data_IF_445428156037
#
_entry.id   IF_445428156037
#
_cell.length_a   1.000
_cell.length_b   1.000
_cell.length_c   1.000
_cell.angle_alpha   90.00
_cell.angle_beta   90.00
_cell.angle_gamma   90.00
#
_symmetry.space_group_name_H-M   'P 1'
#
loop_
_entity.id
_entity.type
_entity.pdbx_description
1 polymer ?
#
# COMPACT_ATOMS: atom_id res chain seq x y z
N UNK A 1 7.49 32.95 -21.77
CA UNK A 1 8.45 33.00 -21.07
C UNK A 1 8.49 31.63 -20.06
N UNK A 2 8.60 30.46 -20.95
CA UNK A 2 9.01 29.11 -20.52
C UNK A 2 10.14 28.71 -19.32
N UNK A 3 9.47 28.24 -18.47
CA UNK A 3 10.17 28.33 -17.10
C UNK A 3 11.16 26.52 -17.41
N UNK A 4 11.91 26.74 -17.78
CA UNK A 4 12.95 25.29 -18.37
C UNK A 4 12.91 24.47 -16.41
N UNK A 5 12.02 23.88 -16.15
CA UNK A 5 12.44 23.01 -14.86
C UNK A 5 14.19 22.84 -14.58
N UNK A 6 14.69 22.55 -14.10
CA UNK A 6 16.54 22.29 -14.06
C UNK A 6 16.41 20.86 -14.12
N UNK A 7 16.39 19.73 -14.86
CA UNK A 7 16.22 18.26 -14.36
C UNK A 7 17.67 17.95 -14.07
N UNK A 8 17.35 17.73 -12.95
CA UNK A 8 18.56 16.80 -12.47
C UNK A 8 19.35 15.10 -13.03
N UNK A 9 20.03 14.90 -13.79
CA UNK A 9 20.76 13.70 -14.04
C UNK A 9 21.61 13.53 -13.00
N UNK A 10 20.85 12.84 -12.01
CA UNK A 10 21.43 12.00 -10.82
C UNK A 10 21.96 10.16 -11.81
N UNK A 11 23.72 10.48 -11.96
CA UNK A 11 24.52 9.05 -12.08
C UNK A 11 24.50 8.06 -11.27
N UNK A 12 24.00 6.94 -11.25
CA UNK A 12 23.13 5.54 -10.39
C UNK A 12 24.44 4.58 -11.36
N UNK A 13 24.80 4.51 -10.73
CA UNK A 13 25.56 3.15 -10.76
C UNK A 13 24.47 1.95 -10.83
N UNK A 14 24.20 1.80 -12.17
CA UNK A 14 23.44 -0.12 -11.71
C UNK A 14 24.94 -0.55 -11.82
N UNK A 15 24.06 -1.91 -10.82
CA UNK A 15 24.63 -3.00 -10.98
C UNK A 15 25.17 -3.73 -12.38
N UNK A 16 25.96 -4.37 -13.22
CA UNK A 16 26.42 -4.29 -14.69
C UNK A 16 25.98 -5.71 -14.76
N UNK A 17 24.91 -5.50 -16.05
CA UNK A 17 24.19 -6.70 -16.24
C UNK A 17 24.68 -7.88 -16.67
N UNK A 18 25.32 -8.55 -15.45
CA UNK A 18 26.20 -9.63 -15.46
C UNK A 18 25.22 -10.74 -15.06
N UNK A 19 24.59 -11.46 -16.16
CA UNK A 19 24.33 -13.02 -16.06
C UNK A 19 23.48 -13.28 -14.77
N UNK A 20 22.58 -12.62 -14.18
CA UNK A 20 21.30 -12.92 -13.45
C UNK A 20 20.13 -12.53 -14.14
N UNK A 21 18.62 -13.37 -14.16
CA UNK A 21 17.86 -13.51 -14.85
C UNK A 21 16.92 -12.17 -14.89
N UNK A 22 17.51 -11.39 -13.94
CA UNK A 22 16.45 -10.38 -13.50
C UNK A 22 17.22 -9.44 -13.75
N UNK A 23 16.90 -7.89 -14.27
CA UNK A 23 17.03 -6.96 -13.98
C UNK A 23 16.02 -6.03 -12.84
N UNK A 24 16.81 -5.02 -12.37
CA UNK A 24 16.07 -4.67 -10.73
C UNK A 24 15.28 -3.20 -11.91
N UNK A 25 15.33 -3.02 -12.96
CA UNK A 25 14.11 -2.47 -14.03
C UNK A 25 12.77 -3.06 -14.16
N UNK A 26 12.81 -4.17 -14.40
CA UNK A 26 11.58 -5.30 -14.75
C UNK A 26 11.65 -6.08 -13.21
N UNK A 27 11.05 -5.43 -12.20
CA UNK A 27 10.22 -6.16 -11.42
C UNK A 27 8.81 -6.79 -11.47
N UNK A 28 8.60 -7.95 -12.71
CA UNK A 28 6.72 -8.19 -12.26
C UNK A 28 6.16 -8.38 -11.43
N UNK A 29 6.15 -6.84 -10.53
CA UNK A 29 4.90 -6.49 -9.58
C UNK A 29 3.80 -6.93 -10.69
N UNK A 30 2.93 -7.86 -10.57
CA UNK A 30 1.40 -7.82 -11.27
C UNK A 30 0.66 -6.72 -9.82
N UNK A 31 0.94 -5.57 -10.23
CA UNK A 31 0.49 -4.46 -9.43
C UNK A 31 -1.39 -4.91 -9.43
N UNK A 32 -2.22 -5.24 -8.06
CA UNK A 32 -3.63 -5.35 -8.49
C UNK A 32 -4.35 -4.08 -8.91
N UNK A 33 -5.34 -4.11 -9.46
CA UNK A 33 -5.82 -2.64 -10.16
C UNK A 33 -6.54 -2.39 -8.75
N UNK A 34 -6.41 -1.07 -8.44
CA UNK A 34 -7.42 -0.23 -7.52
C UNK A 34 -8.74 -0.53 -7.30
N UNK A 35 -9.46 -0.77 -6.40
CA UNK A 35 -10.57 -1.21 -6.65
C UNK A 35 -11.31 0.62 -6.81
N UNK A 36 -12.96 0.47 -7.42
CA UNK A 36 -13.58 1.95 -7.63
C UNK A 36 -14.37 2.15 -5.82
N UNK A 37 -14.90 3.29 -6.07
CA UNK A 37 -15.19 3.77 -4.88
C UNK A 37 -16.21 3.13 -4.13
N UNK A 38 -17.34 2.31 -5.28
CA UNK A 38 -18.41 1.30 -4.90
C UNK A 38 -18.02 0.39 -4.53
N UNK A 39 -16.70 -0.73 -4.85
CA UNK A 39 -16.28 -1.89 -4.49
C UNK A 39 -15.22 -1.47 -3.07
N UNK A 40 -14.95 -0.24 -2.68
CA UNK A 40 -14.11 -0.06 -1.52
C UNK A 40 -15.14 0.02 -0.76
N UNK A 41 -16.41 0.76 -0.78
CA UNK A 41 -17.38 0.80 0.19
C UNK A 41 -17.99 -0.36 0.16
N UNK A 42 -18.13 -1.45 -0.88
CA UNK A 42 -18.70 -3.00 0.02
C UNK A 42 -17.68 -3.43 0.56
N UNK A 43 -16.68 -3.54 0.54
CA UNK A 43 -15.69 -4.20 0.63
C UNK A 43 -15.09 -3.91 1.98
N UNK A 44 -15.25 -2.39 2.62
CA UNK A 44 -14.90 -2.40 4.13
C UNK A 44 -16.61 -2.56 4.76
N UNK A 45 -18.03 -2.25 3.89
CA UNK A 45 -19.51 -3.61 5.10
C UNK A 45 -18.81 -4.78 5.46
N UNK A 46 -18.54 -5.56 4.34
CA UNK A 46 -18.09 -6.67 4.28
C UNK A 46 -17.06 -7.12 5.20
N UNK A 47 -16.39 -6.52 5.90
CA UNK A 47 -14.98 -6.63 6.28
C UNK A 47 -15.27 -6.36 8.06
N UNK A 48 -16.36 -5.05 7.92
CA UNK A 48 -16.82 -4.89 9.34
C UNK A 48 -18.02 -5.89 9.62
N UNK A 49 -18.58 -6.78 8.90
CA UNK A 49 -19.93 -7.88 9.15
C UNK A 49 -18.95 -8.97 9.86
N UNK A 50 -17.47 -9.42 8.56
CA UNK A 50 -17.07 -10.52 8.98
C UNK A 50 -15.85 -10.61 10.45
N UNK A 51 -15.84 -9.53 10.61
CA UNK A 51 -15.27 -9.14 12.14
C UNK A 51 -15.59 -9.20 13.15
N UNK A 52 -17.32 -8.74 13.58
CA UNK A 52 -18.02 -8.61 14.09
C UNK A 52 -18.22 -10.72 14.32
N UNK A 53 -18.56 -10.95 13.27
CA UNK A 53 -18.79 -12.56 12.65
C UNK A 53 -17.88 -13.81 13.49
N UNK A 54 -16.87 -13.22 13.57
CA UNK A 54 -15.86 -13.55 14.16
C UNK A 54 -15.19 -13.26 15.75
N UNK A 55 -15.89 -12.41 15.97
CA UNK A 55 -15.20 -11.45 17.23
C UNK A 55 -13.49 -10.85 17.22
N UNK A 56 -13.31 -10.47 15.95
CA UNK A 56 -11.88 -10.49 16.00
C UNK A 56 -12.12 -8.76 15.61
N UNK A 57 -10.74 -8.17 15.91
CA UNK A 57 -10.45 -7.00 16.12
C UNK A 57 -9.05 -6.55 14.95
N UNK A 58 -9.46 -5.38 14.77
CA UNK A 58 -8.58 -4.89 13.29
C UNK A 58 -7.19 -4.02 13.74
N UNK A 59 -6.27 -4.58 13.72
CA UNK A 59 -4.69 -3.71 13.41
C UNK A 59 -3.98 -3.48 12.58
N UNK A 60 -3.80 -2.06 12.25
CA UNK A 60 -3.16 -1.29 11.02
C UNK A 60 -2.09 -1.08 10.91
N UNK A 61 -1.04 -1.10 10.17
CA UNK A 61 0.37 -0.10 10.29
C UNK A 61 -0.10 0.66 9.60
N UNK A 62 1.20 2.39 10.16
CA UNK A 62 1.03 3.10 9.43
C UNK A 62 1.31 3.43 8.39
N UNK A 63 1.84 2.64 7.79
CA UNK A 63 2.60 2.60 5.87
C UNK A 63 1.11 2.06 5.26
N UNK A 64 0.22 1.25 5.66
CA UNK A 64 -0.73 0.61 4.90
C UNK A 64 -1.67 1.77 4.21
N UNK A 65 -2.84 1.25 3.50
CA UNK A 65 -3.70 2.27 2.49
C UNK A 65 -4.53 3.25 3.59
N UNK A 66 -5.03 4.34 3.26
CA UNK A 66 -5.63 4.94 4.55
C UNK A 66 -6.86 4.54 4.83
N UNK A 67 -7.55 4.03 3.40
CA UNK A 67 -9.19 3.21 3.96
C UNK A 67 -8.67 2.22 4.94
N UNK A 68 -7.59 1.27 5.00
CA UNK A 68 -7.43 0.46 5.93
C UNK A 68 -7.25 0.70 7.51
N UNK A 69 -6.79 1.80 7.54
CA UNK A 69 -6.45 2.59 8.73
C UNK A 69 -7.47 3.36 9.34
N UNK A 70 -8.74 3.96 8.68
CA UNK A 70 -9.69 4.15 8.51
C UNK A 70 -10.49 3.35 9.12
N UNK A 71 -10.26 2.25 8.62
CA UNK A 71 -11.34 1.07 9.26
C UNK A 71 -11.11 0.32 10.11
N UNK A 72 -9.89 0.57 10.76
CA UNK A 72 -8.81 -0.41 12.05
C UNK A 72 -10.29 0.66 13.25
N UNK A 73 -9.81 1.87 12.61
CA UNK A 73 -10.28 3.42 13.63
C UNK A 73 -11.68 2.61 13.95
N UNK A 74 -12.83 2.85 12.84
CA UNK A 74 -14.41 2.75 13.08
C UNK A 74 -14.58 1.31 13.58
N UNK A 75 -13.63 0.09 13.62
CA UNK A 75 -14.02 -0.81 14.15
C UNK A 75 -13.78 -1.17 15.78
N UNK A 76 -13.15 0.01 15.99
CA UNK A 76 -12.65 -0.41 17.56
C UNK A 76 -11.47 -1.08 17.50
N UNK A 77 -10.55 -1.11 16.40
CA UNK A 77 -9.24 -1.64 16.52
C UNK A 77 -7.98 -0.36 17.07
N UNK A 78 -6.95 -0.71 16.46
CA UNK A 78 -5.75 0.18 16.74
C UNK A 78 -5.06 0.54 14.91
N UNK A 79 -4.15 1.44 15.26
CA UNK A 79 -3.63 1.76 14.48
C UNK A 79 -2.26 1.91 14.97
N UNK A 80 -1.24 1.12 14.33
CA UNK A 80 0.15 1.49 15.36
C UNK A 80 1.44 1.16 14.36
N UNK A 81 2.58 1.21 15.17
CA UNK A 81 3.85 0.89 14.84
C UNK A 81 4.57 -0.62 14.73
N UNK A 82 5.53 -1.54 14.47
CA UNK A 82 5.64 -2.24 15.26
C UNK A 82 5.89 -3.00 16.21
N UNK A 83 6.51 -1.69 17.25
CA UNK A 83 6.37 -2.30 18.66
C UNK A 83 4.99 -1.67 19.07
N UNK A 84 4.13 -1.33 18.78
CA UNK A 84 2.76 -1.06 19.63
C UNK A 84 1.93 -2.56 18.87
N UNK A 85 2.15 -3.03 18.61
CA UNK A 85 1.78 -4.21 17.70
C UNK A 85 2.09 -5.47 18.54
#
# INVERSE_FOLDING_TARGET
>A
MNAVMPTIRVEYEQPLAGAGSCSTHEAWARVPAEPTQAERAALKVRIRELLKARNAVMVSHYYVHPDLQDLAEETGGMVSDSLEM
#
